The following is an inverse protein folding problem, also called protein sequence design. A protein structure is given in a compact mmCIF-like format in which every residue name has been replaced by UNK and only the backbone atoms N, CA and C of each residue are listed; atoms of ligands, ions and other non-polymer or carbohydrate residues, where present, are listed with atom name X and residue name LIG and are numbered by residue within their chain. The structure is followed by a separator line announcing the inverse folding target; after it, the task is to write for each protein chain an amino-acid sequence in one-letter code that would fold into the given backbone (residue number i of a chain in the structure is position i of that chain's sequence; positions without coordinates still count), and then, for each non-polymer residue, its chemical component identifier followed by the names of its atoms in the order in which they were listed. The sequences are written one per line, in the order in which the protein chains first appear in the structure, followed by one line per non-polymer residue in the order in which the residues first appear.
data_IF_081464897328
#
_entry.id   IF_081464897328
#
_cell.length_a   1.000
_cell.length_b   1.000
_cell.length_c   1.000
_cell.angle_alpha   90.00
_cell.angle_beta   90.00
_cell.angle_gamma   90.00
#
_symmetry.space_group_name_H-M   'P 1'
#
loop_
_entity.id
_entity.type
_entity.pdbx_description
1 polymer ?
#
# COMPACT_ATOMS: atom_id res chain seq x y z
N UNK A 1 5.73 -37.51 -36.53
CA UNK A 1 5.43 -36.56 -36.24
C UNK A 1 6.13 -37.09 -35.08
N UNK A 2 7.08 -36.68 -34.17
CA UNK A 2 8.04 -37.19 -33.25
C UNK A 2 7.15 -36.70 -32.02
N UNK A 3 7.98 -37.30 -30.75
CA UNK A 3 7.54 -36.68 -28.88
C UNK A 3 8.16 -35.49 -29.04
N UNK A 4 9.47 -35.12 -29.31
CA UNK A 4 9.72 -34.26 -29.66
C UNK A 4 9.21 -32.69 -30.19
N UNK A 5 9.06 -33.12 -31.58
CA UNK A 5 7.96 -31.86 -32.24
C UNK A 5 6.31 -31.63 -31.35
N UNK A 6 6.06 -32.18 -30.25
CA UNK A 6 4.96 -32.15 -29.33
C UNK A 6 5.35 -31.48 -28.52
N UNK A 7 6.47 -31.56 -27.88
CA UNK A 7 6.96 -30.79 -26.66
C UNK A 7 7.20 -29.28 -27.28
N UNK A 8 8.12 -29.43 -28.13
CA UNK A 8 8.43 -28.10 -29.22
C UNK A 8 7.05 -26.94 -29.38
N UNK A 9 6.09 -28.27 -29.71
CA UNK A 9 4.62 -27.27 -30.43
C UNK A 9 4.41 -26.75 -28.92
N UNK A 10 4.14 -27.31 -27.66
CA UNK A 10 3.52 -26.97 -26.60
C UNK A 10 4.46 -25.75 -25.73
N UNK A 11 5.98 -26.01 -25.94
CA UNK A 11 6.70 -24.83 -25.31
C UNK A 11 6.34 -23.67 -26.46
N UNK A 12 6.28 -23.62 -27.80
CA UNK A 12 5.61 -22.55 -28.68
C UNK A 12 4.26 -22.22 -27.84
N UNK A 13 3.79 -22.57 -27.52
CA UNK A 13 2.23 -22.26 -27.03
C UNK A 13 3.05 -21.38 -25.90
N UNK A 14 3.12 -22.04 -25.05
CA UNK A 14 3.67 -21.41 -23.46
C UNK A 14 4.20 -20.12 -23.77
N UNK A 15 4.81 -19.80 -24.58
CA UNK A 15 6.18 -18.63 -25.00
C UNK A 15 5.05 -17.95 -25.46
N UNK A 16 4.25 -17.70 -26.35
CA UNK A 16 3.42 -17.16 -27.01
C UNK A 16 2.16 -16.58 -26.14
N UNK A 17 1.46 -17.49 -25.39
CA UNK A 17 1.04 -17.15 -24.07
C UNK A 17 0.96 -16.25 -23.53
N UNK A 18 2.35 -15.60 -22.81
CA UNK A 18 2.65 -14.86 -22.55
C UNK A 18 2.27 -15.42 -20.72
N UNK A 19 3.20 -16.60 -20.08
CA UNK A 19 3.06 -16.96 -19.12
C UNK A 19 2.29 -16.08 -17.52
N UNK A 20 1.48 -16.60 -17.28
CA UNK A 20 0.41 -15.25 -16.04
C UNK A 20 0.85 -14.56 -15.37
N UNK A 21 0.60 -13.19 -16.23
CA UNK A 21 1.00 -11.59 -15.92
C UNK A 21 0.37 -12.46 -14.56
N UNK A 22 0.96 -11.98 -13.18
CA UNK A 22 0.79 -12.31 -12.43
C UNK A 22 1.17 -10.76 -11.54
N UNK A 23 -0.11 -10.26 -12.25
CA UNK A 23 -0.47 -8.62 -11.64
C UNK A 23 0.28 -8.73 -10.18
N UNK A 24 1.42 -8.07 -10.20
CA UNK A 24 2.41 -7.41 -8.86
C UNK A 24 1.43 -6.87 -8.26
N UNK A 25 0.09 -6.51 -8.20
CA UNK A 25 -0.94 -5.57 -8.03
C UNK A 25 -2.09 -5.73 -7.26
N UNK A 26 -2.64 -7.14 -7.72
CA UNK A 26 -4.05 -7.36 -7.20
C UNK A 26 -4.00 -7.67 -5.62
N UNK A 27 -2.55 -8.05 -4.89
CA UNK A 27 -2.74 -7.79 -3.40
C UNK A 27 -2.69 -6.61 -2.64
N UNK A 28 -1.81 -5.50 -3.09
CA UNK A 28 -1.65 -3.94 -3.28
C UNK A 28 -3.32 -2.95 -2.78
N UNK A 29 -4.00 -3.94 -3.51
CA UNK A 29 -4.78 -2.59 -3.84
C UNK A 29 -5.91 -2.37 -2.63
N UNK A 30 -6.28 -3.77 -1.88
CA UNK A 30 -7.22 -3.51 -0.58
C UNK A 30 -6.55 -2.59 0.50
N UNK A 31 -5.36 -2.82 0.50
CA UNK A 31 -4.57 -2.30 1.68
C UNK A 31 -4.83 -0.41 1.42
N UNK A 32 -4.46 -0.13 0.31
CA UNK A 32 -5.06 1.32 -0.60
C UNK A 32 -6.20 1.77 -0.80
N UNK A 33 -7.17 1.08 -0.99
CA UNK A 33 -8.13 1.71 -0.85
C UNK A 33 -9.07 1.89 0.22
N UNK A 34 -8.43 1.33 1.41
CA UNK A 34 -9.10 1.05 2.74
C UNK A 34 -8.52 2.43 3.49
N UNK A 35 -7.64 2.77 3.30
CA UNK A 35 -6.81 4.20 3.60
C UNK A 35 -7.63 5.30 3.00
N UNK A 36 -7.45 5.07 1.90
CA UNK A 36 -8.18 6.26 0.90
C UNK A 36 -9.84 6.07 1.41
N UNK A 37 -10.67 5.36 1.90
CA UNK A 37 -11.64 5.31 1.96
C UNK A 37 -11.68 5.80 3.52
N UNK A 38 -10.77 5.84 4.57
CA UNK A 38 -10.81 6.55 5.76
C UNK A 38 -10.22 7.87 5.93
N UNK A 39 -9.03 8.06 5.00
CA UNK A 39 -9.38 9.83 4.97
C UNK A 39 -10.16 10.44 4.31
N UNK A 40 -11.00 9.76 3.34
CA UNK A 40 -12.05 10.16 2.75
C UNK A 40 -13.16 10.85 3.74
N UNK A 41 -13.45 9.48 4.72
CA UNK A 41 -14.47 9.54 5.81
C UNK A 41 -13.78 10.95 6.78
N UNK A 42 -13.17 10.98 7.05
CA UNK A 42 -12.03 11.96 8.04
C UNK A 42 -12.37 13.31 7.72
N UNK A 43 -12.07 13.38 6.14
CA UNK A 43 -12.31 14.97 6.26
C UNK A 43 -13.88 15.03 5.45
N UNK A 44 -14.72 14.30 5.19
CA UNK A 44 -16.15 14.52 5.42
C UNK A 44 -17.15 14.63 6.75
N UNK A 45 -16.20 14.26 7.72
CA UNK A 45 -16.95 14.44 9.17
C UNK A 45 -16.36 16.12 9.46
N UNK A 46 -15.19 16.39 8.87
CA UNK A 46 -14.47 17.76 9.41
C UNK A 46 -15.69 18.86 8.54
N UNK A 47 -16.25 18.73 7.16
CA UNK A 47 -16.84 19.50 6.37
C UNK A 47 -18.42 19.64 6.98
N UNK A 48 -18.64 18.05 7.42
CA UNK A 48 -20.56 18.29 8.03
C UNK A 48 -20.42 18.87 9.37
N UNK A 49 -19.33 18.60 10.42
CA UNK A 49 -19.04 19.63 11.59
C UNK A 49 -19.65 21.16 11.52
N UNK A 50 -18.10 21.38 10.39
CA UNK A 50 -18.07 22.44 9.81
C UNK A 50 -19.47 23.22 9.38
N UNK A 51 -20.41 22.69 8.76
CA UNK A 51 -21.50 22.87 8.60
C UNK A 51 -22.45 23.22 9.14
N UNK A 52 -22.53 21.97 9.91
CA UNK A 52 -23.79 22.16 11.30
C UNK A 52 -22.67 23.28 12.36
N UNK A 53 -21.81 23.77 12.55
CA UNK A 53 -20.77 24.82 13.43
C UNK A 53 -21.66 25.91 12.74
N UNK A 54 -21.77 26.62 11.41
CA UNK A 54 -22.06 27.37 10.42
C UNK A 54 -23.20 27.78 10.71
N UNK A 55 -24.41 26.82 10.32
CA UNK A 55 -25.72 27.04 10.74
C UNK A 55 -26.33 27.22 12.01
N UNK A 56 -25.23 26.54 12.83
CA UNK A 56 -25.44 27.12 14.67
C UNK A 56 -25.41 28.35 14.55
N UNK A 57 -24.01 28.96 14.00
CA UNK A 57 -24.09 30.87 14.28
C UNK A 57 -24.72 31.24 13.75
N UNK A 58 -25.29 30.86 12.07
CA UNK A 58 -26.61 31.88 11.63
C UNK A 58 -27.98 31.68 12.21
N UNK A 59 -28.21 30.48 13.45
CA UNK A 59 -29.46 30.56 13.91
C UNK A 59 -29.24 32.02 15.09
N UNK A 60 -28.20 31.38 16.06
CA UNK A 60 -27.92 32.31 17.23
C UNK A 60 -27.58 33.62 16.59
N UNK A 61 -26.99 33.98 15.83
CA UNK A 61 -26.44 35.61 15.05
C UNK A 61 -27.88 36.17 14.92
N UNK A 62 -28.80 35.65 14.22
CA UNK A 62 -29.61 36.22 13.63
C UNK A 62 -31.39 35.90 14.47
N UNK A 63 -31.04 35.39 15.62
CA UNK A 63 -32.59 35.19 16.57
C UNK A 63 -32.36 36.56 17.13
N UNK A 64 -33.58 36.88 17.50
CA UNK A 64 -34.47 37.73 17.76
C UNK A 64 -34.02 38.23 19.03
N UNK A 65 -33.13 39.14 19.41
CA UNK A 65 -32.84 39.16 21.30
C UNK A 65 -33.75 39.96 22.08
N UNK A 66 -34.15 38.92 23.10
CA UNK A 66 -35.62 39.02 23.75
C UNK A 66 -34.79 40.20 24.72
N UNK A 67 -35.87 41.30 25.25
CA UNK A 67 -35.33 42.91 25.58
C UNK A 67 -34.50 42.82 26.52
N UNK A 68 -34.59 41.78 27.51
CA UNK A 68 -34.24 41.15 29.01
C UNK A 68 -32.59 41.02 29.36
N UNK A 69 -31.95 40.39 28.15
CA UNK A 69 -30.65 39.54 27.94
C UNK A 69 -29.75 40.96 27.63
N UNK A 70 -29.25 41.52 28.95
CA UNK A 70 -28.16 42.14 28.90
C UNK A 70 -26.99 41.20 29.75
N UNK A 71 -26.30 40.37 29.02
CA UNK A 71 -25.38 39.46 29.24
C UNK A 71 -24.45 40.51 29.57
N UNK A 72 -23.93 40.15 30.67
CA UNK A 72 -22.48 40.86 31.56
C UNK A 72 -21.29 41.22 30.38
N UNK A 73 -20.71 41.92 30.14
CA UNK A 73 -20.50 42.89 29.08
C UNK A 73 -19.23 42.53 28.82
N UNK A 74 -19.07 41.19 27.68
CA UNK A 74 -17.39 41.40 27.03
C UNK A 74 -17.93 39.83 26.36
N UNK A 75 -18.47 38.77 27.73
CA UNK A 75 -18.66 37.66 27.34
C UNK A 75 -19.40 36.90 25.94
N UNK A 76 -20.21 37.66 25.40
CA UNK A 76 -20.32 37.12 24.69
C UNK A 76 -19.40 37.19 23.08
N UNK A 77 -18.60 38.17 22.85
CA UNK A 77 -17.57 38.33 22.20
C UNK A 77 -16.24 37.04 22.66
N UNK A 78 -16.17 36.57 23.64
CA UNK A 78 -15.66 35.74 23.77
C UNK A 78 -16.19 34.23 23.01
N UNK A 79 -17.83 34.17 23.66
CA UNK A 79 -18.28 32.70 22.83
C UNK A 79 -18.49 32.84 21.30
N UNK A 80 -18.64 34.18 21.15
CA UNK A 80 -18.53 34.30 19.15
C UNK A 80 -16.72 34.23 18.92
N UNK A 81 -15.94 34.88 19.93
CA UNK A 81 -14.57 34.26 18.98
C UNK A 81 -14.19 32.33 19.59
N UNK A 82 -14.86 31.65 20.24
CA UNK A 82 -14.49 30.30 20.38
C UNK A 82 -15.31 29.60 19.30
N UNK A 83 -16.72 30.24 19.22
CA UNK A 83 -17.38 29.75 18.32
C UNK A 83 -16.96 29.50 16.53
N UNK A 84 -16.37 30.66 16.09
CA UNK A 84 -15.72 30.65 15.04
C UNK A 84 -14.43 30.09 14.72
N UNK A 85 -13.91 29.68 15.97
CA UNK A 85 -12.42 28.86 16.41
C UNK A 85 -12.94 27.59 16.25
N UNK A 86 -13.86 26.78 17.06
CA UNK A 86 -15.08 26.41 16.42
C UNK A 86 -15.31 25.71 15.23
N UNK A 87 -15.64 26.14 14.27
CA UNK A 87 -15.96 26.20 12.73
C UNK A 87 -14.59 25.93 11.75
N UNK A 88 -13.61 26.87 12.21
CA UNK A 88 -12.54 26.46 11.33
C UNK A 88 -11.81 25.72 11.69
N UNK A 89 -11.39 25.30 12.95
CA UNK A 89 -10.98 23.82 13.49
C UNK A 89 -10.73 22.78 12.67
N UNK A 90 -12.03 21.86 13.03
CA UNK A 90 -12.09 20.72 12.10
C UNK A 90 -11.80 20.99 10.94
N UNK A 91 -12.61 21.67 10.28
CA UNK A 91 -12.35 21.88 8.88
C UNK A 91 -10.56 21.94 8.47
N UNK A 92 -9.75 22.59 9.01
CA UNK A 92 -8.06 22.64 9.05
C UNK A 92 -7.65 21.45 9.39
N UNK A 93 -7.86 21.49 10.48
CA UNK A 93 -7.50 20.00 11.09
C UNK A 93 -7.63 18.37 10.37
N UNK A 94 -8.66 18.55 9.40
CA UNK A 94 -8.59 17.11 8.79
C UNK A 94 -7.83 17.63 6.99
N UNK A 95 -7.59 18.70 6.97
CA UNK A 95 -7.34 18.95 5.74
C UNK A 95 -6.41 19.99 5.76
N UNK A 96 -5.05 20.60 6.11
CA UNK A 96 -4.40 21.85 6.55
C UNK A 96 -4.32 22.65 4.97
N UNK A 97 -4.49 21.87 4.23
CA UNK A 97 -4.77 22.94 2.72
C UNK A 97 -5.38 23.53 2.47
N UNK A 98 -6.46 23.49 3.72
CA UNK A 98 -8.26 24.50 3.31
C UNK A 98 -7.68 25.50 3.87
N UNK A 99 -6.72 25.97 4.68
CA UNK A 99 -6.61 26.72 5.41
C UNK A 99 -6.77 28.55 4.76
N UNK A 100 -6.09 28.35 3.22
CA UNK A 100 -5.76 29.72 2.33
C UNK A 100 -6.67 29.71 1.79
N UNK A 101 -8.41 29.08 1.58
CA UNK A 101 -10.14 29.11 1.41
C UNK A 101 -11.03 29.57 2.45
N UNK A 102 -10.56 27.97 3.97
CA UNK A 102 -11.64 28.54 4.57
C UNK A 102 -11.15 29.49 5.65
N UNK A 103 -10.59 30.57 5.97
CA UNK A 103 -9.84 31.31 6.44
C UNK A 103 -10.59 32.61 5.83
N UNK A 104 -10.79 33.45 4.79
CA UNK A 104 -10.89 33.87 4.09
C UNK A 104 -12.40 34.27 3.84
N UNK A 105 -12.59 32.79 3.69
CA UNK A 105 -14.52 32.25 3.67
C UNK A 105 -15.29 32.84 5.07
N UNK A 106 -14.42 31.83 6.19
CA UNK A 106 -15.08 32.52 8.13
C UNK A 106 -15.04 34.10 8.09
N UNK A 107 -14.23 34.78 7.75
CA UNK A 107 -13.78 36.15 8.31
C UNK A 107 -14.77 37.19 7.16
N UNK A 108 -14.88 36.34 5.62
CA UNK A 108 -16.26 36.96 4.85
C UNK A 108 -17.77 36.81 5.61
N UNK A 109 -17.90 35.59 6.31
CA UNK A 109 -18.79 34.93 6.46
C UNK A 109 -19.44 35.89 7.82
N UNK A 110 -18.24 36.23 8.91
CA UNK A 110 -18.64 36.84 10.19
C UNK A 110 -19.24 38.17 10.01
N UNK A 111 -18.89 39.20 8.54
CA UNK A 111 -18.91 40.19 7.89
C UNK A 111 -20.21 40.21 7.41
N UNK A 112 -20.38 39.00 6.83
CA UNK A 112 -21.95 39.27 5.81
C UNK A 112 -22.89 38.82 7.49
N UNK A 113 -23.10 38.56 8.66
CA UNK A 113 -23.73 38.20 9.60
C UNK A 113 -24.09 39.70 10.35
N UNK A 114 -22.84 40.27 9.94
CA UNK A 114 -22.78 41.81 10.75
C UNK A 114 -23.51 42.97 9.93
N UNK A 115 -23.49 42.51 8.74
CA UNK A 115 -24.07 43.80 7.75
C UNK A 115 -25.78 43.05 7.69
N UNK A 116 -26.49 41.72 8.05
CA UNK A 116 -27.64 41.22 7.81
C UNK A 116 -28.55 42.05 9.01
N UNK A 117 -27.71 41.63 10.42
CA UNK A 117 -27.90 42.02 11.95
C UNK A 117 -28.71 43.24 11.56
N UNK A 118 -28.39 44.18 11.32
CA UNK A 118 -29.19 45.55 11.36
C UNK A 118 -30.50 45.23 10.47
N UNK A 119 -30.60 44.38 9.38
CA UNK A 119 -32.62 44.21 8.74
C UNK A 119 -33.36 43.40 9.59
N UNK A 120 -32.70 42.86 11.33
CA UNK A 120 -33.38 42.22 11.81
C UNK A 120 -33.26 43.20 13.50
N UNK A 121 -33.18 44.19 13.48
CA UNK A 121 -33.67 45.10 14.67
C UNK A 121 -32.11 45.26 15.65
N UNK A 122 -30.90 44.24 15.30
CA UNK A 122 -29.76 44.48 16.09
C UNK A 122 -28.72 45.15 15.67
N UNK A 123 -27.85 45.79 16.46
CA UNK A 123 -26.89 47.31 15.97
C UNK A 123 -25.98 45.91 15.39
N UNK A 124 -24.99 46.86 14.22
CA UNK A 124 -23.95 46.46 13.75
C UNK A 124 -23.03 47.15 14.93
N UNK A 125 -22.25 45.95 15.90
CA UNK A 125 -21.11 46.08 16.36
C UNK A 125 -19.62 45.21 15.47
N UNK A 126 -19.35 46.68 14.90
CA UNK A 126 -17.52 45.91 14.48
C UNK A 126 -16.45 45.11 15.19
N UNK A 127 -16.94 45.82 16.56
CA UNK A 127 -16.29 44.83 17.32
C UNK A 127 -16.46 43.37 17.84
N UNK A 128 -17.68 42.59 17.00
CA UNK A 128 -17.74 41.53 17.19
C UNK A 128 -17.26 41.02 16.01
N UNK A 129 -17.51 41.75 14.52
CA UNK A 129 -16.77 41.38 13.44
C UNK A 129 -15.35 40.84 13.56
N UNK A 130 -14.76 41.71 14.76
CA UNK A 130 -13.49 41.61 15.26
C UNK A 130 -12.70 40.25 15.93
N UNK A 131 -13.76 39.94 16.80
CA UNK A 131 -14.18 38.99 17.88
C UNK A 131 -14.18 37.51 16.87
N UNK A 132 -14.75 37.63 16.07
CA UNK A 132 -14.65 36.33 15.01
C UNK A 132 -13.47 36.33 14.07
N UNK A 133 -12.72 37.17 13.17
CA UNK A 133 -11.84 37.07 12.80
C UNK A 133 -10.56 36.64 13.74
N UNK A 134 -10.87 37.39 15.35
CA UNK A 134 -9.91 36.72 16.21
C UNK A 134 -10.14 35.10 16.44
N UNK A 135 -10.98 34.40 16.45
CA UNK A 135 -11.80 33.58 16.68
C UNK A 135 -11.20 32.64 15.59
N UNK A 136 -10.90 32.73 14.23
CA UNK A 136 -11.08 31.85 12.96
C UNK A 136 -9.68 32.22 13.06
N UNK A 137 -8.52 33.41 13.33
CA UNK A 137 -6.83 33.25 13.89
C UNK A 137 -6.54 31.88 14.53
N UNK A 138 -7.39 32.11 15.70
CA UNK A 138 -6.67 31.00 16.84
C UNK A 138 -7.10 29.85 16.23
N UNK A 139 -8.25 29.43 16.03
CA UNK A 139 -8.86 28.24 15.50
C UNK A 139 -7.71 27.31 14.46
N UNK A 140 -7.18 28.34 13.52
CA UNK A 140 -6.44 28.13 12.34
C UNK A 140 -5.19 27.45 13.05
N UNK A 141 -4.88 28.76 14.08
CA UNK A 141 -3.31 28.12 14.75
C UNK A 141 -2.96 27.27 15.19
N UNK A 142 -4.52 27.11 16.15
CA UNK A 142 -4.32 25.48 17.05
C UNK A 142 -4.66 24.09 15.69
N UNK A 143 -5.73 24.82 15.12
CA UNK A 143 -5.36 23.18 14.23
C UNK A 143 -4.24 23.24 13.19
N UNK A 144 -3.69 23.66 13.00
CA UNK A 144 -2.14 24.01 12.13
C UNK A 144 -0.92 23.40 13.32
N UNK A 145 -0.82 23.75 14.71
CA UNK A 145 -0.38 23.47 15.32
C UNK A 145 -0.35 22.20 15.67
N UNK A 146 -1.52 21.54 16.04
CA UNK A 146 -2.54 19.82 15.98
C UNK A 146 -2.05 19.38 14.91
N UNK A 147 -2.11 19.92 13.83
CA UNK A 147 -1.58 18.66 12.36
C UNK A 147 -0.53 18.34 11.84
N UNK A 148 0.44 19.55 12.22
CA UNK A 148 1.97 19.02 12.37
C UNK A 148 2.16 18.00 13.30
N UNK A 149 1.89 18.15 14.65
CA UNK A 149 1.92 17.17 15.98
C UNK A 149 1.16 16.07 15.57
N UNK A 150 -0.01 15.50 14.71
CA UNK A 150 -0.58 14.26 14.27
C UNK A 150 0.57 13.60 13.22
N UNK A 151 1.09 14.53 12.28
CA UNK A 151 1.81 13.98 10.88
C UNK A 151 2.65 13.40 11.81
N UNK A 152 3.68 14.31 12.18
CA UNK A 152 4.77 13.69 12.83
C UNK A 152 4.88 12.27 13.67
N UNK A 153 3.93 12.25 14.30
CA UNK A 153 3.65 10.57 14.97
C UNK A 153 3.05 9.23 14.33
N UNK A 154 2.22 9.74 12.98
CA UNK A 154 1.63 8.80 11.85
C UNK A 154 2.05 8.49 10.83
N UNK A 155 3.62 9.49 10.46
CA UNK A 155 3.74 9.47 9.55
C UNK A 155 5.80 8.93 9.43
N UNK A 156 6.15 8.99 10.86
CA UNK A 156 7.57 8.41 11.30
C UNK A 156 7.26 6.75 11.60
N UNK A 157 6.06 6.35 11.86
CA UNK A 157 5.70 4.85 12.27
C UNK A 157 6.09 4.53 10.82
N UNK A 158 5.08 4.75 9.53
CA UNK A 158 4.73 4.33 8.27
C UNK A 158 6.21 4.63 7.42
N UNK A 159 7.12 5.50 7.54
CA UNK A 159 8.35 5.62 7.48
C UNK A 159 8.77 4.24 7.68
N UNK A 160 9.54 3.74 8.66
CA UNK A 160 9.77 3.00 9.50
C UNK A 160 9.42 1.70 9.04
N UNK A 161 8.14 1.38 9.27
CA UNK A 161 7.40 0.31 8.65
C UNK A 161 7.54 -0.49 7.05
N UNK A 162 8.12 0.46 6.02
CA UNK A 162 8.18 0.81 4.89
C UNK A 162 9.83 0.35 4.41
N UNK A 163 10.57 1.46 5.18
CA UNK A 163 11.93 0.71 5.04
C UNK A 163 12.35 -0.07 5.54
N UNK A 164 11.60 -0.71 6.80
CA UNK A 164 11.71 -2.17 7.29
C UNK A 164 11.05 -3.68 6.08
N UNK A 165 10.06 -3.10 4.87
CA UNK A 165 10.03 -4.27 4.14
C UNK A 165 10.95 -3.78 3.25
N UNK A 166 11.20 -2.53 2.89
CA UNK A 166 12.00 -3.27 1.18
C UNK A 166 13.13 -3.49 2.09
N UNK A 167 13.97 -3.00 2.82
CA UNK A 167 15.22 -3.87 3.28
C UNK A 167 14.87 -5.65 3.44
N UNK A 168 13.71 -6.13 3.95
CA UNK A 168 13.66 -7.26 3.89
C UNK A 168 13.48 -7.69 2.37
N UNK A 169 12.90 -7.41 1.83
CA UNK A 169 12.70 -7.25 -0.14
C UNK A 169 13.94 -7.94 -0.44
N UNK A 170 14.82 -7.04 -0.32
CA UNK A 170 16.80 -7.05 -1.01
C UNK A 170 17.18 -7.83 -0.01
N UNK A 171 17.23 -8.44 1.13
CA UNK A 171 18.02 -9.41 1.59
C UNK A 171 17.04 -10.89 1.06
N UNK A 172 15.70 -10.64 0.79
CA UNK A 172 15.41 -12.33 0.00
C UNK A 172 15.81 -12.47 -0.91
N UNK A 173 15.75 -11.22 -1.92
CA UNK A 173 16.08 -11.28 -3.45
C UNK A 173 17.58 -11.50 -3.25
N UNK A 174 19.24 -10.86 -2.81
CA UNK A 174 19.99 -11.33 -2.43
C UNK A 174 19.91 -12.63 -1.85
N UNK A 175 19.35 -13.31 -1.03
CA UNK A 175 19.48 -14.44 -0.72
C UNK A 175 18.98 -15.69 -2.28
N UNK A 176 17.49 -15.05 -2.54
CA UNK A 176 17.22 -15.91 -4.03
C UNK A 176 18.31 -15.96 -5.00
N UNK A 177 19.09 -15.10 -5.03
CA UNK A 177 20.18 -14.48 -6.32
C UNK A 177 21.44 -15.63 -5.71
N UNK A 178 21.79 -15.21 -4.71
CA UNK A 178 22.93 -16.82 -4.40
C UNK A 178 22.34 -17.76 -4.42
N UNK A 179 21.02 -18.77 -3.83
CA UNK A 179 21.10 -19.52 -3.98
C UNK A 179 20.23 -20.34 -5.39
N UNK A 180 20.19 -19.16 -6.02
CA UNK A 180 20.14 -19.38 -7.22
C UNK A 180 21.36 -19.68 -8.58
N UNK A 181 22.60 -18.89 -7.94
CA UNK A 181 23.71 -19.29 -8.33
C UNK A 181 24.66 -20.99 -7.77
N UNK A 182 24.30 -21.04 -6.83
CA UNK A 182 24.61 -22.32 -5.87
C UNK A 182 23.91 -23.07 -7.05
N UNK A 183 22.94 -23.24 -7.66
CA UNK A 183 22.01 -24.14 -8.38
C UNK A 183 22.23 -24.44 -9.64
N UNK A 184 22.92 -23.55 -10.31
CA UNK A 184 23.17 -22.97 -11.56
C UNK A 184 24.81 -23.85 -11.69
N UNK A 185 25.68 -23.26 -10.30
CA UNK A 185 26.68 -24.06 -10.37
C UNK A 185 26.42 -25.66 -9.59
N UNK A 186 26.30 -26.59 -9.50
CA UNK A 186 26.13 -27.99 -9.19
C UNK A 186 25.04 -28.55 -10.58
N UNK A 187 24.48 -27.54 -11.24
CA UNK A 187 24.24 -28.28 -12.31
C UNK A 187 25.16 -28.60 -13.45
N UNK A 188 26.08 -27.48 -13.49
CA UNK A 188 27.15 -27.33 -14.28
C UNK A 188 28.15 -27.91 -14.08
N UNK A 189 28.84 -28.71 -12.64
CA UNK A 189 29.42 -29.13 -12.46
C UNK A 189 28.46 -30.89 -12.80
N UNK A 190 27.39 -31.15 -12.62
CA UNK A 190 27.08 -32.45 -13.01
C UNK A 190 27.11 -32.59 -14.37
N UNK A 191 26.73 -31.70 -15.17
CA UNK A 191 26.84 -31.81 -16.59
C UNK A 191 28.13 -31.91 -16.92
N UNK A 192 29.48 -31.26 -16.59
CA UNK A 192 30.66 -31.56 -16.52
C UNK A 192 31.25 -33.28 -15.66
N UNK A 193 30.71 -33.18 -14.99
CA UNK A 193 30.81 -34.57 -14.75
C UNK A 193 30.55 -36.06 -15.72
N UNK A 194 29.47 -36.06 -16.08
CA UNK A 194 28.69 -36.79 -17.16
C UNK A 194 29.36 -36.73 -18.66
N UNK A 195 29.95 -35.62 -18.82
CA UNK A 195 30.97 -35.54 -20.30
C UNK A 195 32.15 -35.31 -20.07
N UNK A 196 32.63 -35.22 -18.67
CA UNK A 196 33.74 -36.81 -18.81
C UNK A 196 34.03 -37.78 -18.79
N UNK A 197 32.69 -38.79 -18.22
CA UNK A 197 32.36 -39.60 -18.35
C UNK A 197 32.58 -40.38 -19.81
N UNK A 198 31.50 -39.64 -20.64
CA UNK A 198 31.96 -40.17 -21.99
C UNK A 198 32.77 -39.83 -23.28
N UNK A 199 33.68 -38.94 -22.59
CA UNK A 199 34.67 -39.03 -23.23
C UNK A 199 36.39 -40.05 -22.82
N UNK A 200 35.91 -40.43 -21.37
CA UNK A 200 36.50 -41.38 -21.00
C UNK A 200 36.34 -42.72 -21.43
N UNK A 201 34.93 -43.02 -21.67
CA UNK A 201 34.20 -44.25 -22.44
C UNK A 201 34.30 -44.33 -23.95
N UNK A 202 34.70 -43.44 -24.69
CA UNK A 202 34.76 -43.11 -26.36
C UNK A 202 37.16 -43.50 -26.28
N UNK A 203 37.48 -43.47 -25.16
CA UNK A 203 38.94 -44.01 -25.30
C UNK A 203 39.44 -45.63 -25.29
N UNK A 204 38.22 -46.13 -24.64
CA UNK A 204 37.86 -47.51 -24.12
C UNK A 204 37.67 -48.17 -26.09
N UNK A 205 39.09 -48.75 -27.01
CA UNK A 205 38.67 -49.19 -28.21
C UNK A 205 37.74 -51.07 -27.67
N UNK A 206 36.84 -51.09 -28.58
CA UNK A 206 36.17 -52.34 -28.60
C UNK A 206 37.14 -53.36 -29.05
N UNK A 207 37.55 -54.55 -28.62
CA UNK A 207 38.56 -55.76 -29.18
C UNK A 207 38.13 -55.83 -30.22
N UNK A 208 38.71 -56.46 -31.59
CA UNK A 208 38.36 -56.33 -32.32
C UNK A 208 38.20 -58.37 -32.35
N UNK A 209 36.90 -58.45 -32.54
CA UNK A 209 36.58 -60.11 -32.29
C UNK A 209 36.98 -60.76 -33.40
N UNK A 210 38.03 -60.75 -34.19
CA UNK A 210 38.50 -61.34 -35.37
C UNK A 210 39.55 -62.56 -35.35
N UNK A 211 39.74 -62.83 -34.43
CA UNK A 211 40.82 -63.41 -33.93
C UNK A 211 40.58 -65.11 -32.89
N UNK A 212 38.98 -65.58 -33.00
CA UNK A 212 38.92 -67.07 -32.49
C UNK A 212 38.93 -67.90 -33.16
N UNK A 213 40.07 -68.68 -32.98
CA UNK A 213 40.13 -70.23 -33.93
C UNK A 213 38.83 -70.86 -33.71
N UNK A 214 38.11 -71.77 -34.95
CA UNK A 214 36.63 -72.33 -34.53
C UNK A 214 36.66 -73.43 -33.70
N UNK A 215 35.64 -73.87 -33.06
CA UNK A 215 35.64 -74.94 -32.15
C UNK A 215 35.71 -76.36 -32.61
N UNK A 216 35.95 -77.45 -31.97
CA UNK A 216 36.56 -78.72 -32.66
C UNK A 216 35.14 -79.35 -32.15
N UNK A 217 34.09 -79.94 -33.01
CA UNK A 217 33.14 -80.57 -33.46
C UNK A 217 33.48 -81.93 -32.57
N UNK A 218 34.03 -82.14 -31.38
CA UNK A 218 34.22 -83.60 -31.15
C UNK A 218 34.81 -84.24 -29.75
N UNK A 219 34.19 -83.22 -28.69
CA UNK A 219 34.63 -84.07 -27.02
C UNK A 219 33.20 -83.86 -26.42
N UNK A 220 32.89 -85.02 -26.43
CA UNK A 220 31.51 -85.72 -25.83
C UNK A 220 31.92 -86.44 -24.01
N UNK A 221 31.10 -86.49 -23.41
CA UNK A 221 30.94 -87.26 -22.30
C UNK A 221 31.53 -86.45 -21.07
N UNK A 222 30.44 -86.29 -19.98
CA UNK A 222 29.72 -87.43 -19.22
C UNK A 222 28.25 -87.12 -18.78
N UNK A 223 28.00 -87.83 -17.84
CA UNK A 223 26.56 -87.32 -17.65
C UNK A 223 26.28 -87.37 -16.11
N UNK A 224 24.81 -86.53 -15.81
CA UNK A 224 24.60 -86.85 -14.16
C UNK A 224 23.92 -85.92 -13.39
N UNK A 225 22.25 -86.21 -13.69
CA UNK A 225 21.13 -85.69 -13.64
C UNK A 225 20.82 -87.08 -13.01
N UNK A 226 20.01 -86.55 -11.74
CA UNK A 226 19.10 -85.89 -11.53
C UNK A 226 18.24 -86.18 -9.80
N UNK A 227 17.80 -85.60 -9.51
CA UNK A 227 16.14 -85.36 -9.55
C UNK A 227 15.70 -84.18 -8.62
N UNK A 228 15.28 -82.91 -8.96
CA UNK A 228 13.87 -82.74 -8.43
C UNK A 228 13.32 -82.64 -6.99
N UNK A 229 12.81 -81.75 -6.34
CA UNK A 229 11.71 -81.59 -5.75
C UNK A 229 11.08 -80.19 -5.60
N UNK A 230 9.69 -80.33 -6.29
CA UNK A 230 8.96 -78.73 -6.00
C UNK A 230 8.36 -78.76 -5.04
N UNK A 231 8.20 -77.60 -4.48
CA UNK A 231 6.94 -76.84 -3.80
C UNK A 231 6.94 -75.47 -3.54
#
# INVERSE_FOLDING_TARGET
MSDVDRIDARLAVLRDAGGPQVEPNAERRPVRDLVVSKLWLWRKIGLMLGVMITLLIAATSLSPIPTDRYMVGGLDKIYQALAFAALVFPLILTDARRWKWVVPLAVAYGGVIELIQPTIGRHAEWLDWGADVTGVLMGAALAELLHDRLRDRFFADSRDASDSAEDEAQRLEAMRAEMMDDLRQALREELSSITRIDAATAQHPVPDSRDEPAPDPGANLRPDAPPVVRH
#
